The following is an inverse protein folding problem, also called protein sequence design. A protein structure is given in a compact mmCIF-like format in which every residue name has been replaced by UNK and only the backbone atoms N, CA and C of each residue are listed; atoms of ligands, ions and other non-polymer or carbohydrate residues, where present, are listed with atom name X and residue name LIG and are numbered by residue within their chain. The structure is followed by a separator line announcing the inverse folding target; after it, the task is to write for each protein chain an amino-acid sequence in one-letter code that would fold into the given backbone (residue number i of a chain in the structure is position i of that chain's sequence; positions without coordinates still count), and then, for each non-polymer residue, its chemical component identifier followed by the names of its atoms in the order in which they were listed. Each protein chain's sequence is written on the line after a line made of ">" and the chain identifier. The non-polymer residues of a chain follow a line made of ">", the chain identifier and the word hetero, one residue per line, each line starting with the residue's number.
data_IF_169515201523
#
_entry.id   IF_169515201523
#
_cell.length_a   1.000
_cell.length_b   1.000
_cell.length_c   1.000
_cell.angle_alpha   90.00
_cell.angle_beta   90.00
_cell.angle_gamma   90.00
#
_symmetry.space_group_name_H-M   'P 1'
#
loop_
_entity.id
_entity.type
_entity.pdbx_description
1 polymer ?
#
# COMPACT_ATOMS: atom_id res chain seq x y z
N UNK A 1 -5.99 12.59 -13.77
CA UNK A 1 -6.25 10.82 -13.12
C UNK A 1 -5.06 10.55 -13.79
N UNK A 2 -4.36 10.03 -13.07
CA UNK A 2 -3.16 9.11 -13.18
C UNK A 2 -3.33 7.68 -13.96
N UNK A 3 -1.67 6.77 -14.44
CA UNK A 3 -2.22 5.73 -14.79
C UNK A 3 -1.69 5.09 -13.47
N UNK A 4 -2.81 4.21 -12.91
CA UNK A 4 -2.64 3.35 -11.84
C UNK A 4 -1.21 2.53 -12.02
N UNK A 5 -0.91 2.29 -12.81
CA UNK A 5 0.47 1.22 -13.21
C UNK A 5 1.49 1.72 -12.73
N UNK A 6 1.90 3.34 -12.27
CA UNK A 6 2.59 3.86 -11.54
C UNK A 6 2.62 3.30 -10.27
N UNK A 7 1.64 3.04 -9.66
CA UNK A 7 2.14 2.77 -8.54
C UNK A 7 2.64 1.18 -7.61
N UNK A 8 3.06 0.25 -9.36
CA UNK A 8 3.29 -0.59 -8.78
C UNK A 8 4.64 -1.54 -8.16
N UNK A 9 5.05 -1.65 -7.04
CA UNK A 9 6.18 -2.46 -6.58
C UNK A 9 6.67 -3.46 -7.38
N UNK A 10 8.01 -3.47 -7.60
CA UNK A 10 8.97 -4.77 -7.99
C UNK A 10 8.70 -5.79 -7.30
N UNK A 11 8.25 -5.77 -5.89
CA UNK A 11 8.21 -6.96 -4.95
C UNK A 11 6.95 -7.61 -5.08
N UNK A 12 7.95 -9.06 -5.00
CA UNK A 12 6.49 -10.15 -5.14
C UNK A 12 5.42 -10.31 -3.77
N UNK A 13 4.35 -9.89 -4.04
CA UNK A 13 3.29 -10.41 -3.32
C UNK A 13 3.19 -11.88 -2.60
N UNK A 14 3.65 -11.47 -1.18
CA UNK A 14 3.43 -13.04 -0.34
C UNK A 14 2.21 -13.46 0.48
N UNK A 15 1.05 -12.27 -0.28
CA UNK A 15 -0.33 -13.40 -0.10
C UNK A 15 -1.20 -14.58 -0.71
N UNK A 16 -1.75 -15.27 0.46
CA UNK A 16 -1.83 -16.48 -0.26
C UNK A 16 -2.82 -16.12 -0.84
N UNK A 17 -2.90 -17.12 -2.16
CA UNK A 17 -4.00 -17.42 -3.18
C UNK A 17 -5.85 -17.06 -2.69
N UNK A 18 -5.81 -16.15 -3.12
CA UNK A 18 -7.58 -15.80 -2.74
C UNK A 18 -7.78 -14.75 -1.68
N UNK A 19 -6.52 -14.05 -1.07
CA UNK A 19 -6.68 -13.11 -0.20
C UNK A 19 -7.17 -11.78 -0.72
N UNK A 20 -7.86 -11.47 -0.08
CA UNK A 20 -8.53 -10.39 -0.22
C UNK A 20 -7.92 -8.96 -0.19
N UNK A 21 -6.95 -8.85 0.75
CA UNK A 21 -5.80 -7.82 0.56
C UNK A 21 -5.18 -7.59 -0.96
N UNK A 22 -5.30 -8.35 -1.34
CA UNK A 22 -4.75 -8.52 -3.61
C UNK A 22 -6.50 -7.40 -4.11
N UNK A 23 -7.51 -7.27 -3.23
CA UNK A 23 -8.07 -6.56 -3.74
C UNK A 23 -8.32 -5.35 -3.78
N UNK A 24 -7.64 -4.65 -1.97
CA UNK A 24 -7.71 -3.86 -1.17
C UNK A 24 -6.79 -3.22 -1.96
N UNK A 25 -5.64 -3.73 -2.07
CA UNK A 25 -4.20 -3.42 -3.15
C UNK A 25 -4.73 -2.58 -4.03
N UNK A 26 -5.47 -3.62 -4.81
CA UNK A 26 -6.04 -3.15 -6.44
C UNK A 26 -7.19 -1.65 -6.59
N UNK A 27 -7.89 -1.53 -5.42
CA UNK A 27 -9.05 -0.41 -5.29
C UNK A 27 -8.06 0.29 -4.72
N UNK A 28 -7.05 0.83 -3.74
CA UNK A 28 -6.14 1.45 -3.41
C UNK A 28 -5.69 1.83 -4.74
N UNK A 29 -4.88 1.54 -5.60
CA UNK A 29 -4.10 1.78 -6.81
C UNK A 29 -5.36 2.61 -7.41
N UNK A 30 -6.26 2.11 -7.67
CA UNK A 30 -7.18 3.05 -8.10
C UNK A 30 -8.34 4.30 -7.81
N UNK A 31 -8.34 4.08 -6.49
CA UNK A 31 -8.55 5.22 -5.55
C UNK A 31 -7.57 6.52 -5.64
N UNK A 32 -5.85 6.40 -6.09
CA UNK A 32 -5.11 7.24 -5.53
C UNK A 32 -5.03 7.89 -6.92
N UNK A 33 -4.74 6.94 -8.01
CA UNK A 33 -5.10 7.18 -9.46
C UNK A 33 -6.21 8.25 -10.09
N UNK A 34 -7.74 7.96 -9.05
CA UNK A 34 -8.68 8.87 -9.77
C UNK A 34 -8.31 10.18 -8.57
N UNK A 35 -7.61 10.21 -7.50
CA UNK A 35 -7.11 11.52 -6.99
C UNK A 35 -5.92 12.36 -7.27
N UNK A 36 -5.21 11.95 -8.76
CA UNK A 36 -3.99 12.22 -8.97
C UNK A 36 -3.02 12.79 -7.90
N UNK A 37 -3.03 11.96 -6.58
CA UNK A 37 -2.00 11.23 -6.16
C UNK A 37 -0.59 10.58 -6.53
N UNK A 38 0.72 11.30 -7.07
CA UNK A 38 1.63 10.73 -7.18
C UNK A 38 2.70 9.86 -6.05
N UNK A 39 2.80 9.01 -6.31
CA UNK A 39 3.43 7.89 -5.62
C UNK A 39 4.62 8.25 -4.77
N UNK A 40 5.68 10.02 -5.08
CA UNK A 40 5.97 10.32 -3.69
C UNK A 40 5.56 11.42 -3.02
N UNK A 41 4.42 11.76 -3.42
CA UNK A 41 3.57 12.28 -2.19
C UNK A 41 2.46 11.11 -1.53
N UNK A 42 2.67 10.06 -1.18
CA UNK A 42 2.04 9.26 -0.66
C UNK A 42 2.82 8.48 0.34
N UNK A 43 2.69 8.69 1.81
CA UNK A 43 3.06 8.24 2.78
C UNK A 43 2.14 7.12 3.82
N UNK A 44 2.74 6.21 3.85
CA UNK A 44 2.09 5.01 4.83
C UNK A 44 2.68 4.75 5.88
N UNK A 45 2.10 4.88 6.72
CA UNK A 45 2.73 4.18 8.51
C UNK A 45 1.63 2.71 8.88
N UNK A 46 2.79 2.16 8.91
CA UNK A 46 1.75 0.63 9.24
C UNK A 46 2.39 0.32 10.29
N UNK A 47 1.76 -1.21 10.71
CA UNK A 47 1.97 -2.04 12.26
C UNK A 47 2.47 -3.17 11.45
N UNK A 48 2.47 -4.24 12.38
CA UNK A 48 2.52 -5.70 11.73
C UNK A 48 1.46 -6.27 12.26
N UNK A 49 1.73 -7.14 10.83
CA UNK A 49 0.74 -8.30 10.32
C UNK A 49 0.12 -8.25 8.81
N UNK A 50 -0.38 -9.29 8.03
CA UNK A 50 -0.61 -9.48 6.85
C UNK A 50 -1.16 -8.88 6.11
N UNK A 51 -2.01 -7.93 6.74
CA UNK A 51 -3.11 -6.71 5.67
C UNK A 51 -2.02 -5.30 6.28
N UNK A 52 -0.94 -5.57 7.20
CA UNK A 52 0.14 -4.08 7.45
C UNK A 52 1.32 -4.65 6.15
N UNK A 53 1.10 -5.73 5.81
CA UNK A 53 2.31 -5.93 4.76
C UNK A 53 1.59 -5.05 3.14
N UNK A 54 0.45 -4.15 3.25
CA UNK A 54 0.31 -3.68 1.91
C UNK A 54 1.11 -2.64 1.36
N UNK A 55 1.58 -1.60 2.18
CA UNK A 55 2.45 -0.45 1.57
C UNK A 55 3.35 -1.48 0.74
N UNK A 56 3.69 -2.72 1.18
CA UNK A 56 5.62 -2.85 0.53
C UNK A 56 5.10 -3.17 -1.39
N UNK A 57 3.66 -3.38 -1.39
CA UNK A 57 3.75 -3.90 -2.56
C UNK A 57 2.72 -2.92 -3.52
N UNK A 58 3.24 -1.38 -3.34
CA UNK A 58 2.62 -0.56 -4.04
C UNK A 58 3.84 0.65 -3.92
N UNK A 59 3.85 0.79 -4.36
CA UNK A 59 5.19 2.58 -4.99
C UNK A 59 4.50 3.50 -3.67
N UNK A 60 5.52 3.43 -3.29
CA UNK A 60 5.09 5.00 -1.78
C UNK A 60 6.28 5.41 -0.88
N UNK A 61 6.05 6.17 0.09
CA UNK A 61 6.88 5.79 0.91
C UNK A 61 6.32 5.29 1.98
N UNK A 62 7.29 4.83 2.91
CA UNK A 62 6.49 3.96 4.20
C UNK A 62 7.62 3.96 5.40
N UNK A 63 7.22 4.01 6.00
CA UNK A 63 6.99 3.40 7.80
C UNK A 63 6.67 2.22 8.22
N UNK A 64 7.26 1.05 8.75
CA UNK A 64 6.89 -0.07 9.25
C UNK A 64 7.44 -0.09 10.68
N UNK A 65 6.27 0.18 11.23
CA UNK A 65 6.32 0.45 12.70
C UNK A 65 6.22 -1.05 13.68
N UNK A 66 5.91 -0.92 14.66
CA UNK A 66 5.48 -1.60 15.64
C UNK A 66 4.03 -2.54 15.77
N UNK A 67 3.88 -3.53 16.00
CA UNK A 67 1.94 -3.95 16.20
C UNK A 67 1.50 -3.15 16.94
N UNK A 68 0.32 -3.04 16.54
CA UNK A 68 -0.78 -1.30 16.76
C UNK A 68 0.04 -0.47 17.29
N UNK A 69 0.82 0.05 16.56
CA UNK A 69 1.29 1.56 16.60
C UNK A 69 1.24 2.16 15.17
N UNK A 70 0.58 1.72 14.55
CA UNK A 70 0.47 2.37 13.07
C UNK A 70 0.25 4.44 13.47
N UNK A 71 -0.70 4.17 14.28
CA UNK A 71 -1.36 5.52 14.08
C UNK A 71 -0.41 6.52 14.94
N UNK A 72 0.17 6.09 15.73
CA UNK A 72 1.32 7.28 16.73
C UNK A 72 2.58 7.70 16.11
N UNK A 73 2.62 6.82 14.81
CA UNK A 73 3.57 7.35 14.13
C UNK A 73 3.06 8.12 12.76
N UNK A 74 2.15 8.10 12.41
CA UNK A 74 1.04 8.76 10.75
C UNK A 74 1.30 10.15 11.21
#
# INVERSE_FOLDING_TARGET
>A
MLNPDIYNSPDEIAWCPGCFNNSILKALKQALSDLDIPPHQLAFSLGIGQAAKLPHYIKCNLFNGLHGRALPVA
#
